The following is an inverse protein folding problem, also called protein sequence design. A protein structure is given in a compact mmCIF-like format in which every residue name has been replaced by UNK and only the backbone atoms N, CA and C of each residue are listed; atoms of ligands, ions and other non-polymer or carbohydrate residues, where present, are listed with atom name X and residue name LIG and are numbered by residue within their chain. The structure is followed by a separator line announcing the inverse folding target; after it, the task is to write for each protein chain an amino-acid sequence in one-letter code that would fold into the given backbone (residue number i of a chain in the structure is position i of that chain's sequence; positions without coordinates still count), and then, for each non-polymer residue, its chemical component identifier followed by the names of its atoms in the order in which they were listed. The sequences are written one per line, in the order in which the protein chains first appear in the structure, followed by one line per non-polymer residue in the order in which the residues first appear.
data_IF_408605102525
#
_entry.id   IF_408605102525
#
_cell.length_a   1.000
_cell.length_b   1.000
_cell.length_c   1.000
_cell.angle_alpha   90.00
_cell.angle_beta   90.00
_cell.angle_gamma   90.00
#
_symmetry.space_group_name_H-M   'P 1'
#
loop_
_entity.id
_entity.type
_entity.pdbx_description
1 polymer ?
#
# COMPACT_ATOMS: atom_id res chain seq x y z
N UNK A 1 22.75 -6.82 -4.21
CA UNK A 1 21.62 -6.72 -4.81
C UNK A 1 21.25 -7.87 -5.15
N UNK A 2 19.94 -8.60 -4.57
CA UNK A 2 19.87 -10.01 -5.18
C UNK A 2 17.96 -9.89 -4.72
N UNK A 3 17.33 -8.75 -4.42
CA UNK A 3 16.44 -8.79 -4.45
C UNK A 3 15.15 -9.22 -5.41
N UNK A 4 14.29 -10.16 -5.78
CA UNK A 4 13.63 -10.46 -6.66
C UNK A 4 11.94 -9.88 -6.62
N UNK A 5 11.77 -8.61 -7.39
CA UNK A 5 10.10 -8.35 -7.02
C UNK A 5 9.17 -9.02 -7.29
N UNK A 6 9.31 -10.18 -8.44
CA UNK A 6 7.97 -10.75 -8.76
C UNK A 6 8.24 -12.13 -7.79
N UNK A 7 9.28 -12.29 -7.02
CA UNK A 7 8.70 -12.99 -5.92
C UNK A 7 7.42 -12.56 -4.81
N UNK A 8 7.39 -11.15 -4.86
CA UNK A 8 6.41 -10.77 -4.15
C UNK A 8 5.02 -10.66 -4.92
N UNK A 9 3.88 -11.88 -5.14
CA UNK A 9 2.97 -11.60 -5.78
C UNK A 9 1.59 -11.05 -5.25
N UNK A 10 1.75 -9.70 -6.19
CA UNK A 10 0.33 -8.57 -6.43
C UNK A 10 -0.32 -8.23 -7.32
N UNK A 11 -1.23 -8.17 -7.59
CA UNK A 11 -2.24 -8.01 -6.47
C UNK A 11 -3.28 -9.49 -6.57
N UNK A 12 -3.63 -9.98 -5.15
CA UNK A 12 -4.22 -11.08 -5.38
C UNK A 12 -5.67 -10.84 -5.14
N UNK A 13 -6.65 -12.01 -4.75
CA UNK A 13 -8.45 -11.64 -4.92
C UNK A 13 -8.82 -11.26 -4.14
N UNK A 14 -7.48 -10.10 -2.88
CA UNK A 14 -8.37 -9.28 -1.70
C UNK A 14 -8.85 -10.12 -0.74
N UNK A 15 -9.36 -9.32 0.35
CA UNK A 15 -10.07 -10.12 1.47
C UNK A 15 -11.45 -11.21 1.32
N UNK A 16 -11.81 -10.44 0.08
CA UNK A 16 -13.11 -11.00 -0.20
C UNK A 16 -13.23 -11.73 -1.24
N UNK A 17 -12.86 -13.53 -2.15
CA UNK A 17 -12.12 -13.82 -3.22
C UNK A 17 -13.73 -13.26 -4.16
N UNK A 18 -14.86 -13.26 -4.14
CA UNK A 18 -15.86 -13.35 -4.58
C UNK A 18 -16.54 -12.14 -5.31
N UNK A 19 -15.96 -11.03 -4.87
CA UNK A 19 -16.45 -9.40 -5.20
C UNK A 19 -15.94 -9.35 -6.52
N UNK A 20 -14.83 -9.83 -7.13
CA UNK A 20 -13.69 -9.25 -7.77
C UNK A 20 -13.28 -8.32 -7.52
N UNK A 21 -12.91 -7.44 -6.11
CA UNK A 21 -11.87 -6.59 -5.90
C UNK A 21 -10.78 -7.30 -5.78
N UNK A 22 -9.42 -6.90 -6.55
CA UNK A 22 -8.37 -7.42 -6.00
C UNK A 22 -7.74 -6.04 -4.56
N UNK A 23 -6.92 -6.29 -3.95
CA UNK A 23 -6.47 -6.25 -2.80
C UNK A 23 -5.83 -4.64 -3.31
N UNK A 24 -5.87 -4.05 -4.05
CA UNK A 24 -5.41 -2.59 -4.52
C UNK A 24 -7.18 -1.98 -4.59
N UNK A 25 -7.85 -2.29 -4.93
CA UNK A 25 -9.07 -2.01 -4.91
C UNK A 25 -9.67 -1.95 -3.62
N UNK A 26 -9.63 -3.32 -2.48
CA UNK A 26 -9.98 -3.05 -1.54
C UNK A 26 -9.21 -2.24 -0.24
N UNK A 27 -8.15 -1.92 -0.24
CA UNK A 27 -7.58 -0.72 0.02
C UNK A 27 -8.08 0.56 -0.22
N UNK A 28 -8.17 1.11 -1.67
CA UNK A 28 -8.94 1.65 -1.93
C UNK A 28 -10.38 2.01 -1.59
N UNK A 29 -10.96 1.13 -1.56
CA UNK A 29 -12.56 1.45 -0.65
C UNK A 29 -12.63 1.32 0.41
N UNK A 30 -11.48 0.82 1.03
CA UNK A 30 -10.96 0.84 2.64
C UNK A 30 -10.86 2.29 3.64
N UNK A 31 -10.20 3.11 2.56
CA UNK A 31 -9.14 4.36 2.96
C UNK A 31 -9.56 5.33 2.11
N UNK A 32 -11.15 5.22 1.75
CA UNK A 32 -11.65 6.91 0.39
C UNK A 32 -12.12 7.24 2.16
N UNK A 33 -11.60 8.66 2.36
CA UNK A 33 -13.02 9.61 2.57
C UNK A 33 -14.46 9.74 2.20
N UNK A 34 -14.70 10.06 0.29
CA UNK A 34 -15.71 9.87 0.34
C UNK A 34 -15.98 8.58 -0.27
N UNK A 35 -16.48 7.37 -0.41
CA UNK A 35 -16.65 6.36 -0.96
C UNK A 35 -16.42 6.48 -2.46
N UNK A 36 -16.21 5.76 -3.03
CA UNK A 36 -16.29 5.02 -4.96
C UNK A 36 -17.50 4.32 -5.03
N UNK A 37 -18.28 4.56 -5.89
CA UNK A 37 -19.08 3.66 -6.21
C UNK A 37 -18.37 2.41 -7.08
N UNK A 38 -18.89 1.41 -6.56
CA UNK A 38 -18.47 0.21 -7.21
C UNK A 38 -19.05 -0.88 -8.00
N UNK A 39 -18.70 -0.69 -9.42
CA UNK A 39 -19.53 -1.20 -10.39
C UNK A 39 -18.76 -2.82 -10.59
N UNK A 40 -19.37 -3.84 -11.97
CA UNK A 40 -18.74 -4.73 -12.36
C UNK A 40 -17.51 -4.97 -12.36
N UNK A 41 -17.10 -6.21 -11.76
CA UNK A 41 -15.70 -6.27 -11.56
C UNK A 41 -14.56 -5.29 -10.95
N UNK A 42 -15.57 -4.83 -9.44
CA UNK A 42 -14.65 -3.89 -8.71
C UNK A 42 -14.49 -2.78 -9.57
N UNK A 43 -14.89 -2.38 -10.98
CA UNK A 43 -14.60 -0.71 -10.97
C UNK A 43 -14.99 0.64 -10.24
N UNK A 44 -14.09 0.81 -9.73
CA UNK A 44 -14.23 2.35 -8.66
C UNK A 44 -14.73 3.31 -9.84
N UNK A 45 -15.78 3.86 -9.46
CA UNK A 45 -15.88 4.83 -9.55
C UNK A 45 -16.21 6.41 -9.21
N UNK A 46 -15.70 7.45 -9.60
CA UNK A 46 -15.94 8.96 -8.02
C UNK A 46 -14.82 9.06 -6.98
N UNK A 47 -15.00 9.35 -5.74
CA UNK A 47 -14.92 8.87 -4.48
C UNK A 47 -13.72 10.16 -4.52
N UNK A 48 -13.11 9.89 -3.37
CA UNK A 48 -12.29 11.08 -2.71
C UNK A 48 -11.25 9.72 -2.01
N UNK A 49 -10.00 10.54 -2.13
CA UNK A 49 -9.12 10.01 -0.69
C UNK A 49 -8.31 10.70 -0.49
N UNK A 50 -7.40 10.49 0.98
CA UNK A 50 -6.57 11.88 1.50
C UNK A 50 -5.32 10.93 1.62
N UNK A 51 -4.26 11.50 0.81
CA UNK A 51 -2.60 11.23 0.65
C UNK A 51 -2.15 11.90 2.12
N UNK A 52 -2.19 10.93 2.90
CA UNK A 52 -1.30 11.90 3.90
C UNK A 52 0.30 11.65 3.97
N UNK A 53 0.94 11.11 3.17
CA UNK A 53 2.09 11.75 3.41
C UNK A 53 2.33 12.97 2.45
N UNK A 54 1.41 13.51 1.95
CA UNK A 54 1.64 14.60 1.38
C UNK A 54 0.85 15.67 1.37
N UNK A 55 -0.40 15.37 2.12
CA UNK A 55 -1.46 16.12 2.45
C UNK A 55 -2.30 16.48 1.42
N UNK A 56 -2.36 15.74 0.28
CA UNK A 56 -3.23 15.76 -1.10
C UNK A 56 -4.40 14.95 -0.89
N UNK A 57 -5.65 15.62 -1.10
CA UNK A 57 -6.81 15.12 -1.69
C UNK A 57 -6.66 14.96 -3.19
N UNK A 58 -6.74 13.05 -3.49
CA UNK A 58 -7.31 13.10 -4.78
C UNK A 58 -8.40 12.17 -4.95
N UNK A 59 -9.17 12.63 -6.50
CA UNK A 59 -10.19 11.96 -6.31
C UNK A 59 -10.43 11.15 -7.52
N UNK A 60 -9.34 10.53 -8.18
CA UNK A 60 -8.91 9.66 -9.41
C UNK A 60 -8.23 8.62 -8.67
N UNK A 61 -8.88 7.74 -8.83
CA UNK A 61 -8.26 6.16 -7.94
C UNK A 61 -6.88 5.92 -9.02
N UNK A 62 -6.65 5.96 -10.37
CA UNK A 62 -5.38 6.26 -10.81
C UNK A 62 -4.19 6.99 -10.59
N UNK A 63 -4.44 8.48 -9.46
CA UNK A 63 -3.52 8.80 -9.09
C UNK A 63 -2.69 8.59 -8.12
N UNK A 64 -3.50 7.36 -7.40
CA UNK A 64 -3.13 6.62 -6.00
C UNK A 64 -2.41 5.42 -6.22
N UNK A 65 -0.92 5.02 -5.58
CA UNK A 65 -0.43 3.82 -5.95
C UNK A 65 -1.39 3.22 -3.97
N UNK A 66 -0.90 2.09 -4.15
CA UNK A 66 -0.94 1.11 -3.03
C UNK A 66 0.32 0.84 -2.61
N UNK A 67 1.13 2.00 -1.26
CA UNK A 67 2.45 1.80 -0.75
C UNK A 67 2.12 0.16 0.21
N UNK A 68 3.25 -0.11 0.34
CA UNK A 68 3.88 -0.95 1.56
C UNK A 68 4.57 -0.39 2.57
N UNK A 69 4.38 0.05 3.91
CA UNK A 69 4.79 0.33 4.47
C UNK A 69 5.98 0.48 4.93
N UNK A 70 6.38 -0.74 5.47
CA UNK A 70 7.46 -1.45 5.17
C UNK A 70 7.98 -1.79 3.38
N UNK A 71 8.58 -1.57 3.11
CA UNK A 71 8.88 -1.55 1.42
C UNK A 71 9.01 -3.23 1.26
N UNK A 72 8.47 -4.04 0.09
CA UNK A 72 9.58 -5.63 0.11
C UNK A 72 10.20 -5.42 0.05
N UNK A 73 11.73 -4.60 -0.83
CA UNK A 73 12.61 -4.82 -0.66
C UNK A 73 13.60 -4.45 0.31
N UNK A 74 13.14 -3.82 1.73
CA UNK A 74 13.55 -3.82 2.68
C UNK A 74 13.21 -4.93 3.83
N UNK A 75 11.95 -5.53 3.01
CA UNK A 75 11.60 -6.81 4.02
C UNK A 75 12.45 -8.11 3.44
N UNK A 76 13.04 -8.09 2.00
CA UNK A 76 13.58 -9.12 1.34
C UNK A 76 15.26 -9.05 1.75
N UNK A 77 15.50 -7.63 1.82
CA UNK A 77 16.94 -7.65 2.64
C UNK A 77 17.00 -8.01 4.05
N UNK A 78 15.88 -7.65 5.34
CA UNK A 78 15.72 -7.95 6.50
C UNK A 78 15.15 -9.65 6.70
N UNK A 79 15.12 -10.72 5.62
CA UNK A 79 15.06 -11.92 5.50
C UNK A 79 14.19 -12.55 4.99
N UNK A 80 12.60 -11.83 4.33
CA UNK A 80 12.09 -12.21 3.47
C UNK A 80 12.37 -12.92 2.27
N UNK A 81 13.33 -12.74 1.75
CA UNK A 81 14.73 -13.62 1.14
C UNK A 81 14.27 -15.25 1.20
N UNK A 82 14.32 -15.57 2.29
CA UNK A 82 14.35 -16.88 3.08
C UNK A 82 12.78 -17.48 3.10
N UNK A 83 11.68 -16.67 2.85
CA UNK A 83 9.98 -16.74 2.96
C UNK A 83 9.96 -17.93 1.79
N UNK A 84 8.80 -18.43 2.04
CA UNK A 84 7.91 -19.26 1.46
C UNK A 84 7.53 -18.54 0.32
N UNK A 85 6.85 -18.85 -1.06
CA UNK A 85 6.34 -17.82 -2.10
C UNK A 85 5.01 -17.40 -1.54
N UNK A 86 4.36 -18.39 -0.69
CA UNK A 86 3.17 -17.64 0.02
C UNK A 86 2.94 -17.20 0.81
N UNK A 87 4.02 -16.87 1.92
CA UNK A 87 4.18 -15.87 3.03
C UNK A 87 4.16 -14.73 2.26
N UNK A 88 5.52 -14.83 0.77
CA UNK A 88 5.44 -13.61 0.60
C UNK A 88 4.11 -13.08 -0.02
N UNK A 89 3.64 -13.62 -0.88
CA UNK A 89 1.92 -13.58 -1.10
C UNK A 89 1.66 -12.79 -0.02
N UNK A 90 1.36 -13.62 0.88
CA UNK A 90 0.67 -13.15 1.92
C UNK A 90 1.48 -11.55 2.26
N UNK A 91 2.08 -11.29 3.07
CA UNK A 91 2.88 -10.00 3.21
C UNK A 91 2.30 -8.92 2.18
N UNK A 92 2.90 -9.30 0.54
CA UNK A 92 2.73 -8.23 -0.19
C UNK A 92 0.77 -8.06 -0.19
N UNK A 93 0.05 -8.65 0.50
CA UNK A 93 -1.32 -8.77 -0.40
C UNK A 93 -2.30 -8.37 1.57
N UNK A 94 -1.10 -7.90 2.60
CA UNK A 94 -1.72 -8.13 3.72
C UNK A 94 -2.97 -6.87 3.92
N UNK A 95 -4.05 -7.38 4.31
CA UNK A 95 -5.47 -6.56 4.86
C UNK A 95 -5.62 -6.69 6.53
N UNK A 96 -5.14 -7.74 7.10
CA UNK A 96 -5.32 -7.85 8.15
C UNK A 96 -4.62 -6.98 9.19
N UNK A 97 -4.12 -6.13 9.29
CA UNK A 97 -3.28 -5.44 9.88
C UNK A 97 -3.28 -3.81 8.57
N UNK A 98 -3.79 -2.40 9.47
CA UNK A 98 -4.48 -1.76 9.08
C UNK A 98 -3.40 -0.75 8.45
N UNK A 99 -2.16 -1.18 9.15
CA UNK A 99 -0.90 -0.26 8.53
C UNK A 99 0.19 -1.03 7.58
N UNK A 100 -0.33 -1.89 7.01
CA UNK A 100 0.23 -2.77 5.97
C UNK A 100 0.38 -2.13 4.59
N UNK A 101 -0.82 -1.75 3.87
CA UNK A 101 -0.70 -0.96 3.07
C UNK A 101 -1.74 0.53 3.10
N UNK A 102 -1.03 1.07 2.62
CA UNK A 102 -1.63 2.63 2.62
C UNK A 102 -1.69 3.00 1.21
N UNK A 103 -2.96 3.74 0.81
CA UNK A 103 -3.20 4.30 -0.43
C UNK A 103 -2.71 6.23 -0.81
N UNK A 104 -1.78 6.19 -1.24
CA UNK A 104 -1.10 7.81 -1.27
C UNK A 104 -0.55 7.72 -2.66
N UNK A 105 -0.13 9.03 -2.72
CA UNK A 105 -0.48 9.73 -3.99
C UNK A 105 0.82 8.79 -4.61
N UNK A 106 0.83 8.98 -5.99
CA UNK A 106 1.99 7.63 -6.86
C UNK A 106 3.21 9.06 -6.93
N UNK A 107 3.18 10.20 -6.84
CA UNK A 107 4.49 10.99 -6.65
C UNK A 107 5.22 10.67 -5.43
N UNK A 108 4.45 10.82 -4.49
CA UNK A 108 5.38 10.19 -2.82
C UNK A 108 5.98 8.90 -2.56
N UNK A 109 4.94 7.78 -3.03
CA UNK A 109 5.06 6.68 -2.95
C UNK A 109 6.27 6.37 -3.59
N UNK A 110 6.77 7.02 -5.21
CA UNK A 110 7.93 7.12 -5.86
C UNK A 110 9.00 7.37 -5.39
N UNK A 111 8.38 8.14 -4.76
CA UNK A 111 9.87 9.24 -3.83
C UNK A 111 10.45 8.37 -2.80
N UNK A 112 9.71 7.51 -2.10
CA UNK A 112 9.79 6.31 -0.97
C UNK A 112 10.41 5.34 -1.28
N UNK A 113 9.89 4.78 -2.51
CA UNK A 113 10.71 3.91 -3.68
C UNK A 113 10.51 2.36 -2.34
N UNK A 114 12.33 2.01 -2.37
CA UNK A 114 12.84 1.04 -1.44
C UNK A 114 13.36 1.53 -0.12
N UNK A 115 13.10 2.87 0.18
CA UNK A 115 13.36 3.95 1.39
C UNK A 115 13.41 3.46 2.92
N UNK A 116 14.01 3.51 3.97
CA UNK A 116 13.24 2.91 5.35
C UNK A 116 13.20 4.48 5.86
N UNK A 117 13.08 5.01 7.39
CA UNK A 117 13.11 5.94 7.85
C UNK A 117 13.93 6.93 8.30
N UNK A 118 15.22 6.42 7.56
CA UNK A 118 16.41 7.12 8.31
C UNK A 118 16.92 7.51 6.67
N UNK A 119 16.22 7.16 5.90
CA UNK A 119 16.59 7.41 4.37
C UNK A 119 15.76 8.40 3.68
N UNK A 120 14.18 8.31 4.18
CA UNK A 120 12.82 9.08 3.58
C UNK A 120 12.16 9.02 4.66
N UNK A 121 11.47 10.19 4.60
CA UNK A 121 10.61 10.50 5.56
C UNK A 121 9.06 11.19 4.80
N UNK A 122 7.64 11.05 5.01
CA UNK A 122 6.87 11.96 4.48
C UNK A 122 7.42 13.02 4.42
N UNK A 123 6.86 13.51 3.00
CA UNK A 123 6.99 15.44 2.99
C UNK A 123 6.63 16.18 3.93
N UNK A 124 5.21 15.04 3.98
CA UNK A 124 4.21 16.43 4.93
C UNK A 124 5.46 16.11 6.39
N UNK A 125 5.33 17.35 7.21
CA UNK A 125 5.97 16.77 8.66
C UNK A 125 5.32 16.35 9.62
N UNK A 126 3.70 16.67 9.59
CA UNK A 126 3.01 16.25 10.62
C UNK A 126 2.52 14.58 10.20
N UNK A 127 2.98 14.35 9.13
CA UNK A 127 2.95 12.62 9.18
C UNK A 127 3.99 12.00 9.81
N UNK A 128 4.80 12.53 10.22
CA UNK A 128 6.19 11.90 10.25
C UNK A 128 5.98 10.87 12.06
N UNK A 129 5.10 11.50 12.67
CA UNK A 129 4.87 10.61 14.06
C UNK A 129 3.93 9.20 13.56
N UNK A 130 3.20 9.75 13.19
CA UNK A 130 2.10 8.22 12.34
C UNK A 130 3.04 7.48 11.79
N UNK A 131 3.97 7.95 10.66
CA UNK A 131 4.52 7.14 9.73
C UNK A 131 5.16 6.07 10.79
N UNK A 132 6.10 6.73 11.50
CA UNK A 132 7.23 5.88 12.38
C UNK A 132 6.29 5.15 13.22
N UNK A 133 5.24 5.44 14.09
CA UNK A 133 4.34 4.66 14.45
C UNK A 133 4.01 3.51 13.57
N UNK A 134 3.56 3.73 12.12
CA UNK A 134 2.86 2.50 11.56
C UNK A 134 4.00 1.60 10.68
N UNK A 135 5.03 2.38 10.72
CA UNK A 135 6.73 1.79 10.49
C UNK A 135 7.35 0.25 11.14
N UNK A 136 6.69 0.60 12.66
CA UNK A 136 7.27 -0.28 14.01
C UNK A 136 6.20 -1.18 14.24
N UNK A 137 4.74 -0.69 13.68
CA UNK A 137 3.65 -1.68 14.09
C UNK A 137 3.63 -2.50 12.76
N UNK A 138 4.31 -2.60 12.10
CA UNK A 138 3.87 -3.62 10.54
C UNK A 138 5.12 -4.93 10.63
#
# INVERSE_FOLDING_TARGET
DGYDRDAFRHWNAGANPTDGCNTRAEVLISEAVEAPAVGANCRLTGGSWWSYYDQVRVTSASGLDIDHMVPLAEAWDSGASAWTAQRREAYANDQGAATSLVAVTARSNRSKADQDPAQWLPPAAEAHCRYAAEWVAT
#
